data_IF_804178156032
#
_entry.id   IF_804178156032
#
_cell.length_a   1.000
_cell.length_b   1.000
_cell.length_c   1.000
_cell.angle_alpha   90.00
_cell.angle_beta   90.00
_cell.angle_gamma   90.00
#
_symmetry.space_group_name_H-M   'P 1'
#
loop_
_entity.id
_entity.type
_entity.pdbx_description
1 polymer ?
#
# COMPACT_ATOMS: atom_id res chain seq x y z
N UNK A 1 4.71 24.10 4.00
CA UNK A 1 6.05 24.41 3.17
C UNK A 1 5.07 25.07 2.31
N UNK A 2 5.40 25.76 0.85
CA UNK A 2 4.97 26.30 -0.50
C UNK A 2 4.73 24.99 -1.16
N UNK A 3 3.26 25.18 -1.48
CA UNK A 3 3.55 24.02 -3.01
C UNK A 3 4.10 24.44 -4.23
N UNK A 4 4.26 23.33 -4.52
CA UNK A 4 5.49 23.19 -5.77
C UNK A 4 4.82 23.83 -6.88
N UNK A 5 5.19 24.93 -7.15
CA UNK A 5 4.75 26.46 -8.31
C UNK A 5 5.08 25.53 -9.61
N UNK A 6 4.28 26.05 -10.91
CA UNK A 6 4.56 25.64 -12.25
C UNK A 6 5.91 26.25 -12.77
N UNK A 7 6.38 27.70 -12.02
CA UNK A 7 7.79 28.04 -11.95
C UNK A 7 9.06 27.01 -11.79
N UNK A 8 8.69 26.83 -10.52
CA UNK A 8 9.61 25.62 -9.86
C UNK A 8 9.34 24.21 -10.95
N UNK A 9 8.56 24.26 -11.23
CA UNK A 9 8.56 22.92 -12.10
C UNK A 9 8.89 23.17 -13.17
N UNK A 10 9.41 24.47 -13.73
CA UNK A 10 10.06 24.83 -14.83
C UNK A 10 11.74 24.85 -14.66
N UNK A 11 12.09 25.48 -13.31
CA UNK A 11 13.29 25.12 -12.76
C UNK A 11 14.10 23.52 -12.93
N UNK A 12 13.26 22.89 -12.20
CA UNK A 12 13.37 21.66 -12.33
C UNK A 12 13.63 21.07 -13.52
N UNK A 13 12.74 20.91 -14.65
CA UNK A 13 13.09 20.58 -15.83
C UNK A 13 14.22 20.66 -16.51
N UNK A 14 14.66 22.29 -16.46
CA UNK A 14 15.50 23.33 -16.42
C UNK A 14 17.01 22.46 -16.52
N UNK A 15 17.00 22.27 -14.74
CA UNK A 15 18.47 21.63 -14.30
C UNK A 15 18.54 20.53 -14.87
N UNK A 16 17.55 19.46 -14.84
CA UNK A 16 16.96 18.01 -15.59
C UNK A 16 17.80 18.17 -16.46
N UNK A 17 17.41 18.59 -17.86
CA UNK A 17 17.74 18.82 -18.78
C UNK A 17 19.21 19.28 -18.77
N UNK A 18 20.10 19.72 -17.92
CA UNK A 18 21.56 20.21 -18.30
C UNK A 18 22.64 18.74 -17.51
N UNK A 19 22.43 19.46 -16.32
CA UNK A 19 23.39 18.28 -15.37
C UNK A 19 22.67 17.08 -14.92
N UNK A 20 21.44 17.42 -14.96
CA UNK A 20 20.59 16.13 -14.40
C UNK A 20 20.17 16.41 -12.38
N UNK A 21 20.59 17.20 -12.28
CA UNK A 21 20.40 17.40 -10.46
C UNK A 21 19.47 18.76 -10.61
N UNK A 22 18.91 18.75 -9.43
CA UNK A 22 18.24 19.79 -8.71
C UNK A 22 17.43 19.51 -7.78
N UNK A 23 18.26 20.42 -6.82
CA UNK A 23 17.62 20.23 -5.58
C UNK A 23 17.58 21.99 -4.99
N UNK A 24 16.30 21.52 -4.02
CA UNK A 24 15.14 22.94 -3.48
C UNK A 24 16.21 23.73 -2.41
N UNK A 25 16.53 24.71 -2.68
CA UNK A 25 17.29 25.65 -1.79
C UNK A 25 16.96 25.44 -0.18
N UNK A 26 15.73 25.25 0.07
CA UNK A 26 15.09 25.43 1.28
C UNK A 26 15.65 23.48 2.02
N UNK A 27 15.34 22.42 1.03
CA UNK A 27 15.56 21.27 1.14
C UNK A 27 17.47 21.27 1.56
N UNK A 28 18.35 21.63 0.65
CA UNK A 28 20.01 21.95 0.98
C UNK A 28 20.52 22.50 2.27
N UNK A 29 19.67 23.58 2.74
CA UNK A 29 19.83 24.15 3.99
C UNK A 29 19.24 22.96 4.87
N UNK A 30 17.81 22.57 4.81
CA UNK A 30 17.76 21.51 5.90
C UNK A 30 18.61 20.43 6.66
N UNK A 31 19.56 19.68 4.92
CA UNK A 31 19.86 18.69 5.32
C UNK A 31 21.33 19.16 4.82
N UNK A 32 21.75 20.25 5.49
CA UNK A 32 23.63 20.65 5.61
C UNK A 32 24.46 20.56 4.38
N UNK A 33 23.78 20.42 2.96
CA UNK A 33 24.15 20.15 1.62
C UNK A 33 25.02 21.30 1.05
N UNK A 34 26.24 21.06 0.93
CA UNK A 34 27.24 22.32 0.64
C UNK A 34 27.21 22.08 -0.60
N UNK A 35 27.78 23.24 -1.92
CA UNK A 35 28.13 23.37 -3.26
C UNK A 35 29.25 22.29 -3.59
N UNK A 36 30.17 21.86 -2.75
CA UNK A 36 30.94 20.89 -3.00
C UNK A 36 30.30 19.49 -3.00
N UNK A 37 28.94 19.45 -2.09
CA UNK A 37 28.18 18.12 -1.86
C UNK A 37 26.78 18.06 -3.68
N UNK A 38 26.94 19.19 -3.89
CA UNK A 38 25.74 19.28 -4.51
C UNK A 38 27.01 19.02 -6.32
N UNK A 39 28.12 19.45 -6.28
CA UNK A 39 29.16 19.18 -7.54
C UNK A 39 29.38 17.12 -6.77
N UNK A 40 29.63 16.52 -6.22
CA UNK A 40 30.12 15.50 -5.99
C UNK A 40 28.45 14.54 -6.45
N UNK A 41 27.49 15.04 -6.36
CA UNK A 41 25.91 14.40 -6.49
C UNK A 41 25.65 14.60 -8.53
N UNK A 42 25.99 15.68 -9.18
CA UNK A 42 26.00 16.02 -10.15
C UNK A 42 27.25 15.32 -11.09
N UNK A 43 28.88 15.04 -10.76
CA UNK A 43 29.94 13.70 -10.85
C UNK A 43 29.50 12.51 -10.63
N UNK A 44 28.52 12.65 -9.95
CA UNK A 44 27.69 10.52 -9.70
C UNK A 44 26.99 10.59 -11.17
N UNK A 45 25.86 10.99 -11.16
CA UNK A 45 24.97 11.56 -12.09
C UNK A 45 25.44 11.42 -13.47
N UNK A 46 26.55 12.44 -13.82
CA UNK A 46 27.65 12.30 -15.13
C UNK A 46 27.93 11.20 -14.76
N UNK A 47 28.35 10.21 -14.26
CA UNK A 47 29.33 9.18 -14.64
C UNK A 47 28.42 7.83 -14.36
N UNK A 48 27.08 8.06 -14.75
CA UNK A 48 26.54 6.58 -14.63
C UNK A 48 26.25 6.14 -16.07
N UNK A 49 26.81 4.74 -15.91
CA UNK A 49 26.86 4.16 -17.28
C UNK A 49 25.56 3.51 -17.73
N UNK A 50 24.20 3.18 -17.03
CA UNK A 50 23.68 1.89 -17.58
C UNK A 50 22.53 2.82 -17.20
N UNK A 51 22.39 3.86 -16.39
CA UNK A 51 20.56 4.82 -16.31
C UNK A 51 20.96 6.04 -16.74
N UNK A 52 20.01 6.50 -17.33
CA UNK A 52 19.63 7.88 -17.44
C UNK A 52 19.22 8.72 -16.39
N UNK A 53 20.03 8.67 -15.39
CA UNK A 53 20.27 9.19 -13.67
C UNK A 53 19.88 10.75 -13.76
N UNK A 54 18.75 10.79 -13.09
CA UNK A 54 18.02 12.35 -12.68
C UNK A 54 18.34 12.31 -11.13
N UNK A 55 18.51 13.65 -10.68
CA UNK A 55 18.46 13.73 -8.94
C UNK A 55 17.54 14.95 -8.92
N UNK A 56 16.42 14.66 -8.00
CA UNK A 56 15.18 15.78 -7.85
C UNK A 56 15.20 15.95 -6.22
N UNK A 57 15.70 16.90 -5.10
CA UNK A 57 16.19 16.88 -4.04
C UNK A 57 14.92 17.80 -3.28
N UNK A 58 13.91 17.38 -2.83
CA UNK A 58 12.66 18.64 -2.69
C UNK A 58 11.73 17.54 -1.68
N UNK A 59 11.25 18.93 -0.55
CA UNK A 59 10.45 18.15 0.48
C UNK A 59 8.94 18.47 -0.49
N UNK A 60 8.16 17.17 -0.99
CA UNK A 60 6.81 18.00 -1.42
C UNK A 60 6.13 17.13 -0.65
N UNK A 61 5.27 18.90 -0.32
CA UNK A 61 3.97 19.22 0.86
C UNK A 61 3.37 17.91 0.83
N UNK A 62 3.00 17.74 1.69
CA UNK A 62 1.40 16.52 1.41
C UNK A 62 0.28 17.14 1.60
N UNK A 63 0.01 18.53 1.74
CA UNK A 63 -0.85 19.58 1.31
C UNK A 63 -0.86 20.25 -0.41
N UNK A 64 0.00 19.64 -0.73
CA UNK A 64 0.31 19.71 -2.39
C UNK A 64 -0.66 19.51 -3.12
N UNK A 65 -1.63 19.96 -3.90
CA UNK A 65 -3.08 19.46 -4.59
C UNK A 65 -2.35 18.36 -5.48
N UNK A 66 -1.23 18.83 -6.23
CA UNK A 66 -0.75 17.81 -7.38
C UNK A 66 -0.17 16.90 -7.34
N UNK A 67 0.83 16.94 -6.16
CA UNK A 67 1.68 15.70 -5.74
C UNK A 67 1.48 14.85 -4.51
N UNK A 68 0.52 15.61 -3.36
CA UNK A 68 0.40 15.07 -2.17
C UNK A 68 1.31 14.35 -1.49
N UNK A 69 2.32 15.38 -1.63
CA UNK A 69 3.91 14.53 -0.58
C UNK A 69 4.37 13.43 -1.43
N UNK A 70 3.74 13.22 -2.31
CA UNK A 70 4.34 11.80 -2.99
C UNK A 70 5.36 12.22 -4.37
N UNK A 71 6.63 12.09 -3.97
CA UNK A 71 8.41 12.02 -4.49
C UNK A 71 7.28 11.00 -6.07
N UNK A 72 6.98 10.25 -5.95
CA UNK A 72 6.66 9.13 -7.45
C UNK A 72 5.49 9.85 -7.92
N UNK A 73 4.79 11.05 -7.37
CA UNK A 73 3.92 11.57 -8.22
C UNK A 73 4.50 12.96 -8.82
N UNK A 74 5.24 13.44 -8.11
CA UNK A 74 6.51 15.00 -9.04
C UNK A 74 7.40 14.00 -10.07
N UNK A 75 7.88 12.73 -9.99
CA UNK A 75 8.97 12.35 -10.99
C UNK A 75 7.69 11.50 -12.18
N UNK A 76 6.70 11.24 -12.27
CA UNK A 76 5.90 10.63 -12.68
C UNK A 76 5.19 11.96 -14.00
N UNK A 77 5.18 13.73 -13.39
CA UNK A 77 4.87 14.42 -13.77
C UNK A 77 6.28 14.55 -14.41
N UNK A 78 7.30 14.90 -14.29
CA UNK A 78 8.29 15.28 -14.78
C UNK A 78 8.99 14.54 -16.02
N UNK A 79 8.35 12.99 -16.00
CA UNK A 79 8.65 11.95 -17.09
C UNK A 79 7.80 12.34 -17.93
N UNK A 80 6.10 12.74 -17.85
CA UNK A 80 5.35 13.24 -19.12
C UNK A 80 6.14 14.07 -19.31
N UNK A 81 6.46 15.30 -19.13
CA UNK A 81 6.52 16.57 -19.17
C UNK A 81 7.90 16.73 -20.16
N UNK A 82 8.57 15.72 -20.03
CA UNK A 82 10.11 15.79 -20.87
C UNK A 82 10.26 14.80 -21.92
N UNK A 83 8.87 14.03 -22.36
CA UNK A 83 8.46 13.27 -23.58
C UNK A 83 8.86 11.85 -23.51
N UNK A 84 8.47 11.46 -21.77
CA UNK A 84 8.55 10.12 -21.56
C UNK A 84 9.91 9.24 -22.14
N UNK A 85 11.18 9.56 -21.92
CA UNK A 85 12.65 9.16 -22.59
C UNK A 85 12.89 8.39 -20.82
N UNK A 86 13.33 7.16 -21.20
CA UNK A 86 13.87 6.17 -20.41
C UNK A 86 14.61 6.81 -19.25
N UNK A 87 14.29 6.50 -17.98
CA UNK A 87 14.88 8.09 -17.21
C UNK A 87 14.72 7.10 -15.54
N UNK A 88 15.40 7.44 -14.83
CA UNK A 88 15.67 7.01 -13.73
C UNK A 88 15.71 7.87 -12.44
N UNK A 89 14.45 8.59 -11.61
CA UNK A 89 15.01 9.37 -10.91
C UNK A 89 15.31 9.05 -9.27
N UNK A 90 16.21 9.54 -9.19
CA UNK A 90 16.14 9.75 -7.34
C UNK A 90 15.72 10.85 -6.52
N UNK A 91 15.24 11.00 -5.62
CA UNK A 91 14.99 11.67 -4.90
C UNK A 91 14.37 11.32 -3.54
N UNK A 92 13.11 12.32 -2.75
CA UNK A 92 13.36 12.51 -0.90
C UNK A 92 11.88 12.43 -1.11
N UNK A 93 11.72 10.90 -0.46
CA UNK A 93 10.48 10.62 0.10
C UNK A 93 10.09 10.97 1.63
N UNK A 94 9.16 11.90 2.24
CA UNK A 94 8.59 12.21 3.31
C UNK A 94 7.26 11.73 4.04
N UNK A 95 7.02 11.17 2.91
CA UNK A 95 5.74 10.37 3.50
C UNK A 95 5.17 9.45 4.41
N UNK A 96 6.15 8.39 4.75
CA UNK A 96 6.29 7.35 5.86
C UNK A 96 7.36 7.66 7.19
N UNK A 97 8.33 7.35 6.44
CA UNK A 97 9.83 7.57 7.27
C UNK A 97 10.82 8.38 6.16
N UNK A 98 11.07 9.81 6.26
CA UNK A 98 12.20 10.30 5.45
C UNK A 98 13.18 9.56 4.77
N UNK A 99 12.89 8.94 3.40
CA UNK A 99 14.36 8.73 3.00
C UNK A 99 14.14 8.67 1.60
N UNK A 100 15.25 8.25 0.94
CA UNK A 100 15.70 8.71 -0.39
C UNK A 100 14.92 7.24 -1.23
N UNK A 101 14.10 8.02 -2.17
CA UNK A 101 13.71 7.23 -3.37
C UNK A 101 14.00 7.06 -4.50
N UNK A 102 14.35 5.64 -5.24
CA UNK A 102 14.26 5.70 -6.57
C UNK A 102 12.97 5.05 -7.67
N UNK A 103 12.90 6.15 -8.26
CA UNK A 103 11.80 5.68 -9.43
C UNK A 103 12.39 5.45 -11.00
N UNK A 104 12.39 4.30 -11.48
CA UNK A 104 12.45 3.94 -12.91
C UNK A 104 11.63 3.93 -13.77
N UNK A 105 11.58 4.85 -15.19
CA UNK A 105 10.63 4.58 -16.30
C UNK A 105 11.73 4.06 -17.28
N UNK A 106 10.08 3.32 -18.27
CA UNK A 106 11.06 2.65 -19.64
C UNK A 106 12.20 1.71 -19.24
N UNK A 107 13.23 1.53 -20.33
CA UNK A 107 14.06 0.46 -20.58
C UNK A 107 15.21 0.83 -19.29
N UNK A 108 14.88 0.59 -18.16
CA UNK A 108 16.50 1.32 -17.05
C UNK A 108 16.72 0.07 -16.40
N UNK A 109 17.63 0.02 -15.68
CA UNK A 109 18.37 -1.04 -15.24
C UNK A 109 16.84 -1.37 -13.53
N UNK A 110 17.38 -2.82 -12.96
CA UNK A 110 16.50 -2.83 -11.92
C UNK A 110 17.13 -1.86 -10.88
N UNK A 111 15.81 -1.55 -9.66
CA UNK A 111 15.83 -0.82 -8.96
C UNK A 111 15.20 -1.13 -7.62
N UNK A 112 14.95 -2.48 -7.65
CA UNK A 112 14.95 -3.22 -6.58
C UNK A 112 15.63 -3.10 -5.19
N UNK A 113 15.38 -2.50 -4.36
CA UNK A 113 16.38 -2.88 -3.05
C UNK A 113 17.58 -1.57 -3.01
N UNK A 114 17.63 -0.59 -4.87
CA UNK A 114 19.06 -0.03 -4.37
C UNK A 114 18.81 1.00 -3.62
N UNK A 115 17.59 2.14 -3.17
CA UNK A 115 17.31 3.04 -1.93
C UNK A 115 17.64 2.39 -1.07
N UNK A 116 16.79 0.64 -0.86
CA UNK A 116 17.26 0.35 0.53
C UNK A 116 19.07 -0.34 0.86
N UNK A 117 19.42 -0.33 -0.07
CA UNK A 117 20.93 -0.82 0.58
C UNK A 117 21.65 0.19 0.36
N UNK A 118 22.00 1.75 -0.48
CA UNK A 118 22.16 2.68 0.04
C UNK A 118 21.88 3.43 1.80
N UNK A 119 20.18 3.08 1.74
CA UNK A 119 20.26 4.02 3.24
C UNK A 119 20.47 3.48 4.48
N UNK A 120 21.21 1.51 4.06
CA UNK A 120 21.68 0.85 5.04
C UNK A 120 23.15 1.24 5.26
N UNK A 121 23.62 1.37 4.21
CA UNK A 121 25.15 1.84 3.71
C UNK A 121 25.67 3.36 4.94
N UNK A 122 24.70 4.28 4.18
CA UNK A 122 25.20 5.41 4.43
C UNK A 122 24.18 6.10 5.05
N UNK A 123 23.58 5.29 6.52
CA UNK A 123 22.57 5.95 7.51
C UNK A 123 22.52 7.63 7.63
N UNK A 124 21.71 8.48 7.11
CA UNK A 124 21.35 9.92 7.89
C UNK A 124 22.94 11.02 6.55
N UNK A 125 23.21 9.81 5.54
CA UNK A 125 24.47 11.01 4.33
C UNK A 125 23.60 10.77 3.05
N UNK A 126 22.83 11.69 2.72
CA UNK A 126 22.03 11.43 1.54
C UNK A 126 22.92 12.03 0.29
N UNK A 127 23.84 12.76 0.53
CA UNK A 127 24.95 12.74 -0.32
C UNK A 127 25.53 11.55 -1.14
N UNK A 128 25.87 10.43 0.29
CA UNK A 128 26.27 9.51 -0.03
C UNK A 128 25.67 8.21 -0.79
N UNK A 129 24.63 8.21 -0.29
CA UNK A 129 23.02 7.53 -0.45
C UNK A 129 23.26 7.38 -2.47
N UNK A 130 23.14 8.87 -2.61
CA UNK A 130 22.42 9.20 -4.02
C UNK A 130 23.98 8.91 -4.83
N UNK A 131 25.05 9.20 -4.60
CA UNK A 131 26.39 8.55 -4.98
C UNK A 131 26.40 6.49 -4.82
N UNK A 132 25.79 6.06 -3.72
CA UNK A 132 25.48 4.81 -3.55
C UNK A 132 24.58 4.30 -4.52
N UNK A 133 23.49 4.84 -4.96
CA UNK A 133 22.68 4.22 -5.49
C UNK A 133 22.82 4.44 -7.37
N UNK A 134 23.97 5.21 -7.85
CA UNK A 134 24.40 5.46 -8.60
C UNK A 134 24.87 3.91 -9.08
N UNK A 135 26.49 3.88 -8.15
CA UNK A 135 27.31 2.51 -7.96
C UNK A 135 25.97 1.22 -8.23
N UNK A 136 25.44 1.01 -7.39
CA UNK A 136 24.14 0.01 -7.49
C UNK A 136 23.76 -0.18 -8.61
N UNK A 137 22.83 0.76 -9.31
CA UNK A 137 22.66 0.91 -10.56
C UNK A 137 23.42 0.52 -12.00
N UNK A 138 24.99 0.45 -12.26
CA UNK A 138 25.60 0.65 -12.72
C UNK A 138 26.29 -1.16 -12.28
N UNK A 139 26.58 -1.41 -11.37
CA UNK A 139 26.72 -2.93 -11.06
C UNK A 139 25.82 -3.81 -11.42
N UNK A 140 24.44 -3.79 -11.01
CA UNK A 140 23.17 -4.56 -11.02
C UNK A 140 23.31 -5.38 -9.92
N UNK A 141 24.07 -5.24 -8.72
CA UNK A 141 23.88 -6.14 -7.55
C UNK A 141 23.39 -5.97 -6.40
N UNK A 142 22.50 -4.81 -6.52
CA UNK A 142 21.58 -4.33 -5.16
C UNK A 142 20.66 -5.50 -4.17
N UNK A 143 19.75 -6.15 -5.29
CA UNK A 143 19.64 -7.34 -4.60
C UNK A 143 20.36 -8.94 -4.10
N UNK A 144 21.29 -9.01 -4.68
CA UNK A 144 22.22 -10.00 -3.97
C UNK A 144 22.89 -9.10 -2.51
N UNK A 145 23.20 -7.75 -2.65
CA UNK A 145 23.70 -7.28 -1.52
C UNK A 145 22.79 -7.18 -0.42
N UNK A 146 21.50 -6.42 -0.66
CA UNK A 146 20.40 -6.91 0.09
C UNK A 146 19.69 -8.05 0.96
N UNK A 147 20.31 -8.75 0.25
CA UNK A 147 19.95 -10.73 0.68
C UNK A 147 21.33 -10.99 1.50
N UNK A 148 21.84 -10.01 1.38
CA UNK A 148 22.90 -10.77 2.42
C UNK A 148 23.09 -9.63 3.70
N UNK A 149 22.13 -8.66 3.84
CA UNK A 149 21.93 -7.92 5.29
C UNK A 149 21.08 -8.81 6.09
N UNK A 150 21.37 -8.97 7.47
CA UNK A 150 20.15 -9.56 8.33
C UNK A 150 18.80 -9.06 8.69
N UNK A 151 18.26 -9.84 8.73
CA UNK A 151 16.68 -10.11 8.66
C UNK A 151 16.26 -9.04 9.51
N UNK A 152 17.18 -8.82 10.55
CA UNK A 152 16.89 -8.09 11.69
C UNK A 152 17.52 -6.28 11.32
N UNK A 153 17.77 -6.05 10.88
CA UNK A 153 18.90 -4.84 9.88
C UNK A 153 17.90 -4.72 8.94
N UNK A 154 17.30 -5.57 8.52
CA UNK A 154 16.36 -5.22 7.14
C UNK A 154 15.24 -4.37 7.67
N UNK A 155 14.78 -5.24 8.63
CA UNK A 155 13.12 -5.45 9.76
C UNK A 155 14.02 -4.29 10.60
N UNK A 156 14.23 -3.48 11.27
CA UNK A 156 14.86 -2.43 12.78
C UNK A 156 13.49 -2.94 13.18
N UNK A 157 12.21 -3.12 13.46
CA UNK A 157 11.66 -4.31 13.63
C UNK A 157 11.07 -5.40 14.84
N UNK A 158 12.31 -5.93 14.41
CA UNK A 158 12.52 -7.88 14.67
C UNK A 158 14.37 -7.77 15.63
N UNK A 159 15.32 -6.70 16.20
CA UNK A 159 15.44 -6.59 16.63
C UNK A 159 14.91 -5.83 18.48
N UNK A 160 15.51 -7.47 19.16
CA UNK A 160 14.52 -7.77 20.35
C UNK A 160 15.60 -7.06 21.49
N UNK A 161 15.13 -6.54 22.95
CA UNK A 161 15.72 -5.60 24.34
C UNK A 161 15.81 -4.63 24.44
N UNK A 162 14.97 -3.68 25.06
CA UNK A 162 15.32 -2.70 25.86
C UNK A 162 14.50 -1.72 26.65
N UNK A 163 13.86 -2.56 27.20
CA UNK A 163 12.83 -1.16 28.07
C UNK A 163 13.10 -0.44 29.02
N UNK A 164 13.26 1.09 28.83
CA UNK A 164 13.17 2.41 29.73
C UNK A 164 12.27 2.77 30.07
N UNK A 165 10.84 2.96 30.36
CA UNK A 165 10.05 3.65 31.12
C UNK A 165 10.98 4.83 31.83
N UNK A 166 10.14 5.82 30.76
CA UNK A 166 10.22 7.65 31.39
C UNK A 166 9.10 7.93 31.04
N UNK A 167 8.65 8.47 32.45
CA UNK A 167 7.36 9.46 32.52
C UNK A 167 7.39 10.79 32.06
N UNK A 168 6.66 11.00 31.15
CA UNK A 168 6.37 12.82 31.64
C UNK A 168 4.82 12.80 31.16
N UNK A 169 3.96 13.07 32.15
CA UNK A 169 2.51 13.85 32.03
C UNK A 169 2.28 14.75 30.98
N UNK A 170 1.36 14.49 30.37
CA UNK A 170 0.73 16.29 30.13
C UNK A 170 -0.17 16.12 28.45
N UNK A 171 -1.05 16.16 28.55
CA UNK A 171 -1.78 16.66 27.33
C UNK A 171 -2.99 16.32 27.16
N UNK A 172 -3.71 16.73 27.95
CA UNK A 172 -5.52 16.49 27.65
C UNK A 172 -5.99 17.95 27.23
N UNK A 173 -5.57 18.49 26.29
CA UNK A 173 -5.91 19.85 25.44
C UNK A 173 -5.83 19.21 23.59
N UNK A 174 -5.00 18.26 23.26
CA UNK A 174 -5.32 18.18 21.63
C UNK A 174 -6.21 17.22 21.03
N UNK A 175 -6.93 16.87 21.87
CA UNK A 175 -7.83 15.81 21.11
C UNK A 175 -9.08 16.32 20.74
N UNK A 176 -9.45 17.74 21.27
CA UNK A 176 -10.50 18.26 21.10
C UNK A 176 -10.23 19.74 19.53
N UNK A 177 -9.37 19.91 19.63
CA UNK A 177 -9.09 20.87 17.95
C UNK A 177 -8.96 19.64 17.00
N UNK A 178 -8.77 18.69 16.72
CA UNK A 178 -8.42 17.56 16.10
C UNK A 178 -9.71 17.27 15.40
N UNK A 179 -10.81 16.86 16.83
CA UNK A 179 -11.99 16.15 16.22
C UNK A 179 -12.80 17.57 15.22
N UNK A 180 -12.48 18.83 15.33
CA UNK A 180 -13.24 20.28 14.98
C UNK A 180 -12.75 19.99 13.63
N UNK A 181 -11.51 19.71 13.22
CA UNK A 181 -10.74 19.93 11.98
C UNK A 181 -11.52 18.67 11.27
N UNK A 182 -11.44 17.55 11.76
CA UNK A 182 -12.07 16.53 10.92
C UNK A 182 -13.35 16.84 10.31
N UNK A 183 -14.28 17.08 11.08
CA UNK A 183 -15.82 17.65 11.03
C UNK A 183 -15.80 18.57 9.93
N UNK A 184 -15.03 20.05 10.12
CA UNK A 184 -15.01 20.94 9.08
C UNK A 184 -14.60 20.20 7.82
N UNK A 185 -13.62 19.43 7.59
CA UNK A 185 -12.80 18.40 6.01
C UNK A 185 -14.13 17.88 5.49
N UNK A 186 -14.62 17.05 6.14
CA UNK A 186 -16.16 15.85 6.25
C UNK A 186 -16.87 17.31 5.91
N UNK A 187 -17.25 18.48 6.14
CA UNK A 187 -18.43 18.92 5.85
C UNK A 187 -17.99 19.70 4.41
N UNK A 188 -16.94 19.94 4.16
CA UNK A 188 -16.08 20.77 2.88
C UNK A 188 -16.41 19.80 1.90
N UNK A 189 -15.94 18.35 2.02
CA UNK A 189 -15.73 17.71 1.54
C UNK A 189 -16.92 16.99 0.46
N UNK A 190 -18.15 17.53 1.66
CA UNK A 190 -19.59 17.21 1.32
C UNK A 190 -20.04 18.19 0.45
N UNK A 191 -19.99 19.49 0.46
CA UNK A 191 -20.11 20.40 -0.16
C UNK A 191 -19.76 20.17 -1.08
N UNK A 192 -18.44 19.96 -1.67
CA UNK A 192 -17.69 20.18 -3.21
C UNK A 192 -17.67 18.71 -4.03
N UNK A 193 -18.73 18.65 -3.98
CA UNK A 193 -18.90 17.25 -5.40
C UNK A 193 -19.51 18.05 -6.31
N UNK A 194 -19.02 18.87 -7.29
CA UNK A 194 -18.95 19.76 -8.47
C UNK A 194 -18.77 17.99 -9.50
N UNK A 195 -19.57 18.02 -10.19
CA UNK A 195 -19.28 16.81 -11.15
C UNK A 195 -17.58 16.41 -12.18
N UNK A 196 -17.81 14.85 -12.34
CA UNK A 196 -16.56 14.87 -12.59
C UNK A 196 -16.26 14.80 -14.13
N UNK A 197 -15.21 15.75 -14.61
CA UNK A 197 -14.75 16.43 -16.05
C UNK A 197 -13.78 14.99 -16.38
N UNK A 198 -14.10 14.33 -17.58
CA UNK A 198 -13.42 13.26 -17.81
C UNK A 198 -12.20 13.06 -18.03
N UNK A 199 -10.82 12.90 -17.80
CA UNK A 199 -9.45 12.93 -17.48
C UNK A 199 -9.54 11.55 -17.77
N UNK A 200 -8.80 10.91 -18.43
CA UNK A 200 -8.24 9.90 -18.71
C UNK A 200 -6.87 9.59 -18.64
N UNK A 201 -6.98 9.22 -17.10
CA UNK A 201 -5.16 8.97 -16.71
C UNK A 201 -4.46 7.94 -17.80
N UNK A 202 -2.78 8.34 -18.45
CA UNK A 202 -2.65 7.50 -18.98
C UNK A 202 -2.07 6.15 -18.51
N UNK A 203 -2.26 4.52 -18.97
CA UNK A 203 -2.03 3.79 -18.42
C UNK A 203 -0.73 3.41 -17.61
N UNK A 204 0.15 3.85 -17.88
CA UNK A 204 1.65 4.18 -17.03
C UNK A 204 1.23 4.76 -15.64
N UNK A 205 0.60 5.67 -15.78
CA UNK A 205 0.55 6.53 -14.45
C UNK A 205 -0.52 5.56 -13.18
N UNK A 206 -1.70 4.70 -14.11
CA UNK A 206 -2.53 4.16 -13.02
C UNK A 206 -1.43 2.69 -12.86
N UNK A 207 -0.80 2.15 -13.66
CA UNK A 207 0.06 1.00 -13.15
C UNK A 207 1.30 1.70 -12.20
N UNK A 208 1.71 2.68 -11.97
CA UNK A 208 2.85 2.98 -11.22
C UNK A 208 2.15 3.78 -9.57
N UNK A 209 0.89 4.32 -9.69
CA UNK A 209 0.13 4.69 -8.71
C UNK A 209 -0.74 3.34 -8.17
N UNK A 210 -0.80 2.19 -8.98
CA UNK A 210 -1.33 1.00 -8.07
C UNK A 210 -0.39 0.27 -7.81
N UNK A 211 0.93 0.14 -8.26
CA UNK A 211 1.97 -0.96 -7.93
C UNK A 211 2.38 0.41 -6.47
N UNK A 212 2.18 1.51 -6.42
CA UNK A 212 2.46 2.10 -4.88
C UNK A 212 0.81 2.01 -3.77
N UNK A 213 0.23 1.70 -4.33
CA UNK A 213 -1.38 1.24 -3.62
C UNK A 213 -1.02 -0.18 -3.52
N UNK A 214 -0.91 -0.79 -3.56
CA UNK A 214 0.04 -2.43 -3.81
C UNK A 214 0.71 -2.84 -2.84
N UNK A 215 1.90 -2.17 -2.55
CA UNK A 215 2.78 -1.55 -1.70
C UNK A 215 2.45 -1.30 -0.23
N UNK A 216 1.54 -0.26 -0.23
CA UNK A 216 1.27 0.73 0.68
C UNK A 216 0.24 -0.55 0.95
N UNK A 217 -0.66 -0.95 0.79
CA UNK A 217 -1.80 -2.26 1.36
C UNK A 217 -0.89 -3.18 1.62
N UNK A 218 0.43 -3.47 1.21
CA UNK A 218 1.26 -4.47 1.85
C UNK A 218 1.77 -3.91 3.08
N UNK A 219 2.14 -3.36 2.98
CA UNK A 219 3.04 -2.71 4.13
C UNK A 219 1.78 -2.75 5.21
N UNK A 220 0.29 -2.21 4.86
CA UNK A 220 -0.54 -2.27 5.93
C UNK A 220 -0.66 -3.34 6.38
N UNK A 221 -0.73 -4.73 5.71
CA UNK A 221 -1.25 -5.75 5.86
C UNK A 221 -0.21 -6.28 6.47
N UNK A 222 1.15 -5.82 6.56
CA UNK A 222 2.12 -6.83 7.55
C UNK A 222 2.05 -6.19 8.85
N UNK A 223 1.94 -4.83 8.90
CA UNK A 223 1.86 -4.12 9.91
C UNK A 223 0.31 -4.10 10.93
N UNK A 224 -0.69 -4.96 10.17
CA UNK A 224 -1.78 -5.41 10.97
C UNK A 224 -1.19 -6.55 11.48
N UNK A 225 -0.74 -7.51 10.52
CA UNK A 225 -0.61 -8.69 10.92
C UNK A 225 0.19 -9.08 12.15
N UNK A 226 0.86 -8.09 12.37
CA UNK A 226 2.05 -8.11 13.29
C UNK A 226 1.35 -7.48 14.64
N UNK A 227 0.87 -6.42 14.77
CA UNK A 227 0.01 -5.90 15.54
C UNK A 227 -0.93 -6.83 16.19
N UNK A 228 -1.69 -8.01 15.43
CA UNK A 228 -2.02 -8.75 15.98
C UNK A 228 -1.42 -10.07 16.81
N UNK A 229 -0.57 -10.06 16.02
CA UNK A 229 0.86 -11.09 16.77
C UNK A 229 1.08 -10.74 18.43
N UNK A 230 1.43 -9.52 18.20
CA UNK A 230 1.98 -8.68 19.47
C UNK A 230 0.93 -8.98 20.39
N UNK A 231 -0.59 -8.64 20.09
CA UNK A 231 -1.75 -8.30 21.16
C UNK A 231 -1.65 -9.71 21.97
N UNK A 232 -1.98 -10.68 20.38
CA UNK A 232 -2.13 -12.05 20.71
C UNK A 232 -0.96 -12.66 22.18
N UNK A 233 0.33 -12.05 21.63
CA UNK A 233 1.50 -12.78 22.48
C UNK A 233 1.33 -11.84 23.66
N UNK A 234 1.01 -10.73 24.12
CA UNK A 234 0.69 -10.41 25.31
C UNK A 234 -0.90 -10.74 26.21
N UNK A 235 -1.54 -10.87 25.97
CA UNK A 235 -2.94 -10.96 25.95
C UNK A 235 -3.09 -12.78 26.30
N UNK A 236 -4.23 -12.86 27.25
CA UNK A 236 -4.80 -13.98 27.13
C UNK A 236 -6.48 -14.42 27.20
N UNK A 237 -7.39 -15.15 27.06
CA UNK A 237 -8.81 -15.39 27.05
C UNK A 237 -8.95 -15.25 28.73
N UNK A 238 -10.15 -14.71 28.22
CA UNK A 238 -11.06 -15.18 29.63
C UNK A 238 -11.50 -16.54 29.69
N UNK A 239 -11.35 -17.27 31.06
CA UNK A 239 -11.52 -18.22 31.42
C UNK A 239 -12.87 -19.21 31.11
N UNK A 240 -13.67 -18.59 30.13
CA UNK A 240 -15.14 -19.35 29.59
C UNK A 240 -14.92 -19.90 28.70
N UNK A 241 -15.16 -20.93 27.96
CA UNK A 241 -15.30 -22.43 26.76
C UNK A 241 -15.59 -21.21 25.49
N UNK A 242 -16.49 -20.23 25.44
CA UNK A 242 -16.39 -19.27 24.15
C UNK A 242 -15.33 -18.39 24.55
N UNK A 243 -14.76 -17.68 25.22
CA UNK A 243 -13.70 -16.50 24.89
C UNK A 243 -12.52 -17.81 24.79
N UNK A 244 -12.29 -19.19 24.94
CA UNK A 244 -11.22 -19.58 24.37
C UNK A 244 -11.25 -20.15 23.08
N UNK A 245 -12.83 -20.41 22.96
CA UNK A 245 -13.29 -20.43 21.45
C UNK A 245 -12.95 -18.89 20.66
N UNK A 246 -13.37 -18.17 21.17
CA UNK A 246 -12.90 -16.73 20.40
C UNK A 246 -11.61 -16.36 20.21
N UNK A 247 -10.61 -17.18 21.07
CA UNK A 247 -9.06 -16.68 21.02
C UNK A 247 -8.69 -17.94 20.48
N UNK A 248 -9.18 -18.88 19.78
CA UNK A 248 -8.95 -19.74 19.24
C UNK A 248 -8.73 -19.31 17.66
N UNK A 249 -10.20 -19.09 17.50
CA UNK A 249 -10.26 -17.86 16.50
C UNK A 249 -9.24 -17.12 15.74
N UNK A 250 -8.96 -15.92 16.67
CA UNK A 250 -7.92 -15.07 16.70
C UNK A 250 -6.59 -15.40 16.14
N UNK A 251 -6.34 -17.14 16.89
CA UNK A 251 -4.45 -17.55 16.40
C UNK A 251 -4.84 -18.34 15.13
N UNK A 252 -6.39 -18.82 14.55
CA UNK A 252 -6.77 -19.23 13.38
C UNK A 252 -6.34 -18.37 11.68
N UNK A 253 -7.22 -16.95 12.64
CA UNK A 253 -6.87 -15.93 11.25
C UNK A 253 -5.41 -15.27 11.44
N UNK A 254 -4.94 -14.98 12.27
CA UNK A 254 -3.76 -14.89 12.53
C UNK A 254 -2.61 -15.88 11.30
N UNK A 255 -2.58 -16.97 12.05
CA UNK A 255 -1.96 -17.97 11.15
C UNK A 255 -1.97 -18.39 9.99
N UNK A 256 -3.31 -17.79 9.57
CA UNK A 256 -3.94 -17.96 7.82
C UNK A 256 -3.41 -16.34 7.19
N UNK A 257 -3.17 -15.43 7.64
CA UNK A 257 -3.04 -14.06 7.25
C UNK A 257 -1.54 -14.27 6.70
N UNK A 258 -0.45 -14.80 8.17
CA UNK A 258 1.01 -14.63 8.39
C UNK A 258 1.28 -15.72 6.84
N UNK A 259 0.42 -16.87 6.99
CA UNK A 259 0.88 -17.84 6.23
C UNK A 259 0.81 -16.97 4.44
N UNK A 260 -0.27 -16.56 4.26
CA UNK A 260 -0.39 -15.49 2.95
C UNK A 260 0.51 -14.75 3.00
N UNK A 261 0.84 -14.12 3.70
CA UNK A 261 1.46 -12.61 3.37
C UNK A 261 3.24 -13.35 3.12
N UNK A 262 3.45 -14.85 3.82
CA UNK A 262 5.09 -15.38 3.97
C UNK A 262 4.95 -15.66 2.20
N UNK A 263 3.73 -15.74 1.52
CA UNK A 263 4.85 -15.99 0.02
C UNK A 263 4.29 -14.54 -0.62
N UNK A 264 4.73 -14.68 -1.89
CA UNK A 264 4.61 -14.00 -3.27
C UNK A 264 3.40 -13.35 -3.38
N UNK A 265 2.44 -13.00 -2.53
CA UNK A 265 1.21 -12.74 -2.43
C UNK A 265 0.51 -11.50 -3.75
N UNK A 266 -0.57 -11.72 -3.84
CA UNK A 266 -0.73 -11.18 -5.07
C UNK A 266 -1.68 -10.07 -4.05
N UNK A 267 -1.92 -9.00 -5.28
CA UNK A 267 -2.89 -7.71 -4.59
C UNK A 267 -4.23 -8.14 -3.91
N UNK A 268 -4.98 -9.29 -4.26
CA UNK A 268 -5.96 -9.73 -3.72
C UNK A 268 -5.59 -10.31 -2.74
N UNK A 269 -4.86 -11.38 -2.37
CA UNK A 269 -4.18 -12.24 -1.26
C UNK A 269 -3.62 -11.62 -0.21
N UNK A 270 -3.12 -9.89 -0.32
CA UNK A 270 -3.10 -9.00 0.52
C UNK A 270 -4.06 -8.08 0.87
N UNK A 271 -5.31 -7.81 0.21
CA UNK A 271 -6.59 -7.43 0.98
C UNK A 271 -6.70 -8.94 1.83
N UNK A 272 -6.72 -10.31 1.56
CA UNK A 272 -7.24 -11.30 2.20
C UNK A 272 -6.53 -11.15 3.44
N UNK A 273 -5.59 -10.71 3.46
CA UNK A 273 -4.76 -11.03 4.77
C UNK A 273 -5.41 -9.98 5.63
N UNK A 274 -5.19 -8.75 5.21
CA UNK A 274 -5.86 -7.46 6.04
C UNK A 274 -7.11 -7.73 7.01
N UNK A 275 -8.37 -8.55 5.50
CA UNK A 275 -9.79 -8.62 6.82
C UNK A 275 -9.58 -10.20 7.61
N UNK A 276 -8.21 -10.97 7.36
CA UNK A 276 -7.84 -12.01 8.44
C UNK A 276 -7.15 -11.42 9.59
N UNK A 277 -6.68 -10.33 9.18
CA UNK A 277 -5.83 -9.58 10.51
C UNK A 277 -7.37 -9.12 11.39
N UNK A 278 -8.15 -8.35 10.68
CA UNK A 278 -9.26 -7.38 11.12
C UNK A 278 -10.04 -8.56 12.27
N UNK A 279 -10.69 -9.65 11.60
CA UNK A 279 -10.97 -10.56 12.00
C UNK A 279 -10.74 -11.25 13.41
N UNK A 280 -9.12 -11.56 12.99
CA UNK A 280 -8.48 -12.06 14.10
C UNK A 280 -8.67 -11.13 15.52
N UNK A 281 -8.27 -9.51 15.31
CA UNK A 281 -8.32 -8.90 16.15
C UNK A 281 -9.58 -8.59 16.36
N UNK A 282 -10.91 -8.71 15.99
CA UNK A 282 -12.48 -8.53 16.36
C UNK A 282 -12.67 -9.96 17.63
N UNK A 283 -11.70 -11.21 17.04
CA UNK A 283 -11.95 -12.28 17.91
C UNK A 283 -11.34 -12.01 18.82
N UNK A 284 -9.96 -11.84 18.95
CA UNK A 284 -9.35 -11.58 20.60
C UNK A 284 -9.51 -10.52 21.12
N UNK A 285 -10.28 -9.78 20.19
CA UNK A 285 -11.23 -8.32 21.54
C UNK A 285 -12.72 -8.97 22.62
N UNK A 286 -13.05 -9.63 21.32
CA UNK A 286 -14.59 -10.19 21.78
C UNK A 286 -13.70 -11.48 23.30
N UNK A 287 -12.88 -12.77 22.60
CA UNK A 287 -12.78 -13.18 24.01
C UNK A 287 -11.74 -12.61 25.28
N UNK A 288 -11.19 -11.44 24.92
CA UNK A 288 -10.59 -10.83 26.34
C UNK A 288 -11.89 -9.78 27.03
N UNK A 289 -12.93 -9.95 26.45
CA UNK A 289 -14.34 -9.22 26.57
C UNK A 289 -14.53 -9.79 28.25
N UNK A 290 -15.84 -8.61 28.68
CA UNK A 290 -16.15 -9.19 30.13
C UNK A 290 -17.58 -10.29 29.67
N UNK A 291 -18.48 -10.00 28.59
CA UNK A 291 -18.95 -10.54 27.99
C UNK A 291 -18.86 -11.75 27.80
N UNK A 292 -19.74 -12.92 27.99
CA UNK A 292 -19.79 -14.35 28.04
C UNK A 292 -20.51 -14.82 26.30
N UNK A 293 -20.34 -14.19 25.47
CA UNK A 293 -21.29 -14.25 23.85
C UNK A 293 -20.00 -14.95 23.20
N UNK A 294 -20.64 -16.21 22.52
CA UNK A 294 -19.51 -17.02 21.37
C UNK A 294 -19.20 -15.71 20.34
N UNK A 295 -18.23 -15.36 19.57
CA UNK A 295 -17.76 -14.39 18.99
C UNK A 295 -17.79 -15.07 17.48
N UNK A 296 -18.90 -14.02 16.79
CA UNK A 296 -18.81 -14.19 15.39
C UNK A 296 -18.32 -13.39 14.28
N UNK A 297 -18.17 -13.72 12.89
CA UNK A 297 -17.36 -12.91 12.22
C UNK A 297 -18.25 -11.94 12.08
N UNK A 298 -17.51 -10.28 11.73
CA UNK A 298 -18.30 -9.40 11.90
C UNK A 298 -19.00 -9.54 9.84
N UNK A 299 -20.05 -9.10 9.48
CA UNK A 299 -20.14 -8.81 8.32
C UNK A 299 -19.93 -7.43 7.71
N UNK A 300 -18.28 -7.57 7.09
CA UNK A 300 -17.92 -6.56 5.91
C UNK A 300 -18.74 -5.96 5.15
N UNK A 301 -18.79 -4.15 4.40
CA UNK A 301 -19.25 -4.24 3.12
C UNK A 301 -18.60 -5.36 2.18
N UNK A 302 -19.56 -5.67 1.33
CA UNK A 302 -19.54 -6.31 0.28
C UNK A 302 -19.00 -5.26 -0.89
N UNK A 303 -19.12 -4.43 -1.28
CA UNK A 303 -18.26 -3.56 -2.04
C UNK A 303 -16.84 -3.05 -2.11
N UNK A 304 -16.58 -2.95 -1.19
CA UNK A 304 -14.67 -2.70 -0.37
C UNK A 304 -14.84 -3.46 1.01
N UNK A 305 -14.25 -4.41 1.34
CA UNK A 305 -14.17 -5.42 2.69
C UNK A 305 -12.88 -4.60 3.69
N UNK A 306 -12.31 -3.29 3.40
CA UNK A 306 -11.52 -2.57 4.11
C UNK A 306 -12.73 -1.55 4.52
N UNK A 307 -13.57 -1.66 4.12
CA UNK A 307 -14.38 -0.48 4.65
C UNK A 307 -14.96 -0.83 6.16
N UNK A 308 -14.86 0.36 7.21
CA UNK A 308 -15.54 0.43 8.21
C UNK A 308 -17.01 0.44 8.21
N UNK A 309 -17.40 -0.26 9.72
CA UNK A 309 -18.69 0.06 10.50
C UNK A 309 -19.58 -0.95 9.89
N UNK A 310 -20.76 -0.31 10.51
CA UNK A 310 -21.98 -1.23 10.50
C UNK A 310 -22.21 -1.71 9.23
N UNK A 311 -22.85 -2.84 8.51
CA UNK A 311 -23.12 -3.05 7.32
C UNK A 311 -25.15 -3.41 7.51
N UNK A 312 -25.76 -3.01 6.38
CA UNK A 312 -27.16 -3.18 5.99
C UNK A 312 -27.10 -4.14 5.07
N UNK A 313 -28.09 -4.53 4.61
CA UNK A 313 -28.60 -5.13 3.36
C UNK A 313 -29.31 -4.50 2.32
N UNK A 314 -28.56 -4.08 1.01
CA UNK A 314 -29.14 -3.84 -0.26
C UNK A 314 -29.05 -4.33 -1.46
N UNK A 315 -29.99 -4.74 -2.35
CA UNK A 315 -30.12 -4.96 -3.43
C UNK A 315 -29.28 -4.95 -4.10
N UNK A 316 -28.30 -4.99 -5.02
CA UNK A 316 -27.62 -4.34 -5.69
C UNK A 316 -27.80 -4.82 -7.23
N UNK A 317 -28.05 -4.14 -8.33
CA UNK A 317 -27.75 -4.94 -9.90
C UNK A 317 -27.11 -4.30 -10.52
N UNK A 318 -26.35 -5.43 -10.96
CA UNK A 318 -24.92 -4.56 -12.35
C UNK A 318 -25.58 -4.03 -13.67
N UNK A 319 -25.63 -3.21 -13.89
CA UNK A 319 -25.45 -2.04 -15.40
C UNK A 319 -25.03 -2.90 -16.42
N UNK A 320 -25.73 -4.29 -17.57
CA UNK A 320 -24.96 -4.20 -18.34
C UNK A 320 -24.56 -5.64 -19.13
N UNK A 321 -25.09 -6.89 -18.61
CA UNK A 321 -25.46 -8.14 -18.52
C UNK A 321 -26.83 -8.62 -18.13
N UNK A 322 -27.51 -8.82 -18.92
CA UNK A 322 -28.97 -9.39 -18.35
C UNK A 322 -29.65 -9.10 -17.46
N UNK A 323 -30.65 -8.24 -17.05
CA UNK A 323 -30.98 -7.13 -16.33
C UNK A 323 -31.92 -7.83 -15.04
N UNK A 324 -31.53 -8.99 -14.75
CA UNK A 324 -32.53 -9.97 -14.31
C UNK A 324 -31.55 -10.52 -12.82
N UNK A 325 -30.36 -10.35 -12.51
CA UNK A 325 -29.72 -10.69 -11.76
C UNK A 325 -29.58 -9.81 -10.60
N UNK A 326 -30.49 -9.43 -9.72
CA UNK A 326 -30.12 -8.39 -8.30
C UNK A 326 -29.82 -9.45 -7.08
N UNK A 327 -28.53 -9.21 -6.56
CA UNK A 327 -28.03 -9.81 -5.48
C UNK A 327 -28.43 -9.10 -4.20
N UNK A 328 -28.65 -9.70 -2.94
CA UNK A 328 -28.78 -8.98 -1.57
C UNK A 328 -27.20 -8.97 -1.08
N UNK A 329 -26.68 -7.62 -0.76
CA UNK A 329 -25.43 -8.13 -0.63
C UNK A 329 -25.48 -7.10 0.67
N UNK A 330 -24.53 -6.84 2.00
CA UNK A 330 -24.26 -6.51 2.65
C UNK A 330 -23.23 -4.78 2.30
N UNK A 331 -24.17 -3.89 3.04
CA UNK A 331 -22.96 -2.23 2.48
C UNK A 331 -22.46 -1.28 3.41
N UNK A 332 -21.62 -0.83 3.89
CA UNK A 332 -21.94 0.27 4.71
C UNK A 332 -22.41 1.21 4.75
N UNK A 333 -22.89 2.00 5.51
CA UNK A 333 -23.85 2.88 5.24
C UNK A 333 -23.57 4.07 4.08
N UNK A 334 -22.45 4.40 3.44
CA UNK A 334 -22.16 5.39 2.44
C UNK A 334 -22.08 4.40 0.61
N UNK A 335 -21.70 3.12 1.03
CA UNK A 335 -22.45 2.19 -0.17
C UNK A 335 -23.74 2.15 -0.60
N UNK A 336 -24.18 1.96 0.61
CA UNK A 336 -25.59 1.68 1.17
C UNK A 336 -26.42 2.91 0.53
N UNK A 337 -26.02 3.83 0.78
CA UNK A 337 -27.33 5.39 0.32
C UNK A 337 -26.35 5.51 -1.15
N UNK A 338 -25.38 4.68 -1.77
CA UNK A 338 -24.94 5.31 -3.45
C UNK A 338 -26.39 4.34 -3.94
N UNK A 339 -26.13 2.52 -3.64
CA UNK A 339 -27.18 1.79 -4.07
C UNK A 339 -28.61 2.08 -4.19
N UNK A 340 -29.10 2.86 -2.96
CA UNK A 340 -30.35 2.95 -2.44
C UNK A 340 -30.69 4.27 -3.55
N UNK A 341 -29.76 5.09 -4.24
CA UNK A 341 -29.85 6.24 -5.04
C UNK A 341 -29.82 5.49 -6.39
N UNK A 342 -29.84 4.39 -6.83
CA UNK A 342 -29.43 4.39 -8.01
C UNK A 342 -28.44 4.68 -8.76
N UNK A 343 -27.27 4.72 -7.87
CA UNK A 343 -25.21 4.77 -8.69
C UNK A 343 -25.02 3.81 -7.72
N UNK A 344 -23.85 3.45 -8.83
CA UNK A 344 -22.66 2.71 -8.33
C UNK A 344 -22.01 3.27 -7.24
N UNK A 345 -21.51 2.52 -5.79
CA UNK A 345 -20.49 3.42 -5.18
C UNK A 345 -19.15 3.81 -5.58
N UNK A 346 -18.88 4.71 -4.78
CA UNK A 346 -17.81 5.50 -5.25
C UNK A 346 -16.55 5.02 -5.28
N UNK A 347 -15.99 3.60 -4.31
CA UNK A 347 -15.30 3.31 -3.59
C UNK A 347 -15.43 1.75 -3.49
N UNK A 348 -15.61 1.05 -4.91
CA UNK A 348 -15.39 -0.16 -4.71
C UNK A 348 -14.24 -1.06 -4.89
N UNK A 349 -14.09 -2.09 -4.32
CA UNK A 349 -12.94 -3.03 -4.30
C UNK A 349 -12.55 -3.39 -5.36
N UNK A 350 -11.69 -2.90 -6.34
CA UNK A 350 -10.89 -3.13 -7.75
C UNK A 350 -9.51 -3.75 -8.29
N UNK A 351 -9.89 -4.43 -9.01
CA UNK A 351 -8.28 -5.11 -9.48
C UNK A 351 -8.03 -4.58 -10.73
N UNK A 352 -6.57 -5.16 -11.10
CA UNK A 352 -6.25 -5.08 -13.10
C UNK A 352 -6.38 -6.20 -13.35
N UNK A 353 -6.98 -6.34 -14.27
CA UNK A 353 -7.50 -7.70 -15.51
C UNK A 353 -6.90 -6.93 -16.93
N UNK A 354 -5.65 -7.22 -17.36
CA UNK A 354 -4.96 -6.36 -18.34
C UNK A 354 -4.28 -5.11 -18.43
N UNK A 355 -5.55 -4.16 -19.19
CA UNK A 355 -5.57 -2.73 -19.12
C UNK A 355 -6.61 -2.40 -18.40
N UNK A 356 -7.64 -2.80 -17.84
CA UNK A 356 -8.87 -2.32 -17.31
C UNK A 356 -8.46 -2.68 -15.73
N UNK A 357 -9.74 -1.45 -14.97
CA UNK A 357 -10.09 -1.83 -14.13
C UNK A 357 -11.09 -2.65 -13.95
N UNK A 358 -11.17 -3.42 -12.90
CA UNK A 358 -12.58 -4.44 -12.88
C UNK A 358 -13.15 -4.78 -11.08
N UNK A 359 -14.31 -4.56 -10.99
CA UNK A 359 -14.58 -5.00 -9.76
C UNK A 359 -14.18 -5.94 -8.88
N UNK A 360 -13.67 -6.28 -8.37
CA UNK A 360 -13.53 -7.74 -7.22
C UNK A 360 -14.21 -8.56 -8.10
N UNK A 361 -15.30 -8.37 -7.89
CA UNK A 361 -16.61 -9.60 -7.87
C UNK A 361 -17.08 -9.52 -8.97
N UNK A 362 -16.77 -9.53 -10.14
CA UNK A 362 -16.41 -9.41 -11.34
C UNK A 362 -15.19 -10.28 -11.79
N UNK A 363 -14.76 -10.77 -11.17
CA UNK A 363 -12.89 -11.13 -11.31
C UNK A 363 -13.43 -12.64 -10.44
N UNK A 364 -12.22 -14.28 -11.44
CA UNK A 364 -11.80 -15.25 -10.40
C UNK A 364 -10.74 -15.75 -9.60
N UNK A 365 -11.11 -14.33 -8.21
CA UNK A 365 -10.08 -14.81 -7.32
C UNK A 365 -10.61 -15.85 -6.55
N UNK A 366 -11.27 -16.67 -6.66
CA UNK A 366 -11.30 -17.78 -6.02
C UNK A 366 -11.85 -17.68 -5.23
N UNK A 367 -11.28 -18.09 -3.77
CA UNK A 367 -12.58 -17.80 -2.32
C UNK A 367 -13.13 -16.40 -2.07
N UNK A 368 -12.01 -15.74 -2.56
CA UNK A 368 -11.98 -14.02 -2.31
C UNK A 368 -13.27 -13.87 -3.32
N UNK A 369 -13.38 -13.33 -4.03
CA UNK A 369 -14.79 -13.49 -5.00
C UNK A 369 -15.66 -14.12 -4.12
N UNK A 370 -15.82 -15.61 -4.24
CA UNK A 370 -16.79 -16.63 -3.90
C UNK A 370 -17.52 -16.02 -2.95
N UNK A 371 -17.54 -15.33 -1.46
CA UNK A 371 -16.93 -15.38 -0.41
C UNK A 371 -17.29 -13.47 -0.10
N UNK A 372 -17.22 -13.31 -0.95
CA UNK A 372 -17.23 -11.66 -0.95
C UNK A 372 -15.95 -10.83 0.14
N UNK A 373 -14.77 -11.97 0.21
CA UNK A 373 -13.90 -12.01 1.32
C UNK A 373 -14.63 -11.64 2.83
N UNK A 374 -15.48 -12.65 2.85
CA UNK A 374 -16.29 -13.54 3.63
C UNK A 374 -17.30 -12.77 4.48
N UNK A 375 -18.04 -11.75 3.57
CA UNK A 375 -19.06 -10.84 3.36
C UNK A 375 -20.19 -11.56 3.34
N UNK A 376 -20.50 -12.14 2.23
CA UNK A 376 -21.41 -13.61 1.62
C UNK A 376 -21.78 -14.50 2.63
N UNK A 377 -19.95 -15.48 2.87
CA UNK A 377 -19.87 -16.25 3.29
C UNK A 377 -19.06 -16.23 4.64
N UNK A 378 -19.70 -16.15 6.04
CA UNK A 378 -19.07 -15.82 7.17
C UNK A 378 -17.64 -17.41 7.42
N UNK A 379 -17.64 -18.06 6.82
CA UNK A 379 -16.74 -18.96 7.25
C UNK A 379 -15.40 -19.03 5.81
N UNK A 380 -14.91 -17.81 5.90
CA UNK A 380 -13.57 -17.51 5.21
C UNK A 380 -12.16 -18.54 5.30
N UNK A 381 -11.90 -18.79 6.30
CA UNK A 381 -11.24 -19.84 6.63
C UNK A 381 -11.53 -21.33 5.99
N UNK A 382 -12.44 -21.78 6.56
CA UNK A 382 -13.07 -23.36 5.06
C UNK A 382 -13.22 -22.80 3.88
N UNK A 383 -13.64 -21.75 3.16
CA UNK A 383 -13.25 -21.43 2.21
C UNK A 383 -12.22 -21.46 1.24
N UNK A 384 -11.32 -21.17 2.23
CA UNK A 384 -9.37 -20.45 1.82
C UNK A 384 -9.35 -22.49 1.62
N UNK A 385 -9.28 -23.08 2.85
CA UNK A 385 -8.87 -24.21 2.91
C UNK A 385 -9.43 -25.24 1.90
N UNK A 386 -10.86 -25.26 1.35
CA UNK A 386 -11.13 -25.95 0.52
C UNK A 386 -10.69 -25.65 -1.17
N UNK A 387 -10.70 -23.91 -1.49
CA UNK A 387 -9.63 -23.77 -2.51
C UNK A 387 -8.23 -24.69 -2.86
N UNK A 388 -7.58 -24.58 -1.80
CA UNK A 388 -6.40 -24.94 -1.51
C UNK A 388 -6.46 -26.67 -2.17
N UNK A 389 -6.73 -27.46 -1.81
CA UNK A 389 -7.53 -28.57 -1.95
C UNK A 389 -7.99 -29.10 -3.49
N UNK A 390 -8.56 -27.48 -4.21
CA UNK A 390 -9.46 -27.87 -5.37
C UNK A 390 -7.90 -27.76 -6.72
N UNK A 391 -6.86 -26.73 -6.35
CA UNK A 391 -6.04 -26.58 -7.16
C UNK A 391 -4.58 -27.93 -7.09
N UNK A 392 -4.84 -28.62 -6.41
CA UNK A 392 -4.30 -29.53 -6.27
C UNK A 392 -4.76 -30.61 -7.32
N UNK A 393 -5.59 -30.96 -7.41
CA UNK A 393 -6.70 -31.79 -8.31
C UNK A 393 -6.25 -31.60 -9.98
N UNK A 394 -6.47 -30.13 -10.15
CA UNK A 394 -6.95 -29.28 -11.71
C UNK A 394 -5.48 -30.06 -12.48
N UNK A 395 -3.97 -30.29 -11.55
CA UNK A 395 -2.82 -30.13 -12.58
C UNK A 395 -2.28 -31.28 -12.62
N UNK A 396 -3.26 -32.52 -12.66
CA UNK A 396 -3.11 -34.05 -13.18
C UNK A 396 -3.83 -34.50 -14.37
N UNK A 397 -4.44 -33.54 -15.16
CA UNK A 397 -4.96 -34.57 -16.27
C UNK A 397 -4.83 -34.09 -17.65
N UNK A 398 -3.66 -33.37 -17.97
CA UNK A 398 -3.13 -33.31 -19.40
C UNK A 398 -2.03 -33.74 -19.87
N UNK A 399 -1.89 -35.20 -19.95
CA UNK A 399 -1.00 -35.78 -20.24
C UNK A 399 -1.45 -36.48 -21.79
N UNK A 400 -0.94 -35.75 -23.06
CA UNK A 400 -1.25 -36.33 -24.50
C UNK A 400 -1.17 -37.62 -24.64
N UNK A 401 -2.33 -37.77 -25.32
CA UNK A 401 -3.05 -38.47 -26.85
C UNK A 401 -2.06 -38.15 -27.70
N UNK A 402 -0.93 -38.75 -28.22
CA UNK A 402 0.10 -39.09 -29.24
C UNK A 402 -0.52 -39.93 -30.04
N UNK A 403 -0.69 -39.95 -31.19
CA UNK A 403 -1.19 -40.82 -32.10
C UNK A 403 -0.05 -41.33 -32.69
N UNK A 404 0.08 -43.01 -32.44
CA UNK A 404 1.20 -43.36 -33.18
C UNK A 404 0.69 -44.07 -34.68
N UNK A 405 0.74 -44.02 -35.52
CA UNK A 405 0.97 -44.95 -36.55
C UNK A 405 2.58 -45.57 -36.79
#
# INVERSE_FOLDING_TARGET
MDEISDATIAEIEGELSGDGVWIDPAFARNNDISASDEARIEEAVASSERADLKVVLVEVDIQDERFQGSFSSLTAWLQDSTGGRDTTYVGWQDYSEPALQVDAYGDQPDTTHVDSVAAHEHPDDFVDQVVRVQQLLDDGNADALWAEVPDDEKYSWTADEGVQASEVVGGLGIVVALAVVVAAIVAWRRRRRTRPSGFTLPATVLHTVRAAEDRRLRQQADAEVLALGEAIGRGEPTGSADALAAWQQALDHYAAARSILSQDAAPADVVGALVLARRGEDARSSAQGRTSSAWEPGVRCWFNPLHDGATTTVTWREEGRDERRAVDVPACRDCAADVRAGREPGDVLDFIEGDRTVHYFRLDLGAWTRTGYGSLEPDLLGALRSSGKGALRGRGTRGRRGTAG
#
